data_IF_418017305214
#
_entry.id   IF_418017305214
#
_cell.length_a   1.000
_cell.length_b   1.000
_cell.length_c   1.000
_cell.angle_alpha   90.00
_cell.angle_beta   90.00
_cell.angle_gamma   90.00
#
_symmetry.space_group_name_H-M   'P 1'
#
loop_
_entity.id
_entity.type
_entity.pdbx_description
1 polymer ?
#
# COMPACT_ATOMS: atom_id res chain seq x y z
N UNK A 1 -10.95 20.83 15.20
CA UNK A 1 -10.86 21.21 13.61
C UNK A 1 -10.22 19.99 12.44
N UNK A 2 -10.64 19.24 12.35
CA UNK A 2 -9.76 18.37 10.88
C UNK A 2 -9.45 18.93 9.65
N UNK A 3 -8.74 20.45 9.80
CA UNK A 3 -8.39 20.49 8.65
C UNK A 3 -7.48 19.76 7.89
N UNK A 4 -7.23 19.31 6.77
CA UNK A 4 -6.85 18.24 5.69
C UNK A 4 -6.53 17.37 5.71
N UNK A 5 -7.61 16.19 6.00
CA UNK A 5 -7.54 14.97 5.68
C UNK A 5 -7.78 13.88 4.65
N UNK A 6 -7.96 15.33 3.38
CA UNK A 6 -8.94 14.36 2.22
C UNK A 6 -8.27 14.35 1.18
N UNK A 7 -6.57 15.06 1.21
CA UNK A 7 -6.03 14.49 -0.25
C UNK A 7 -4.71 13.52 -0.21
N UNK A 8 -4.99 12.43 -0.96
CA UNK A 8 -3.77 11.86 -0.88
C UNK A 8 -2.80 12.07 -2.16
N UNK A 9 -1.93 12.30 -2.19
CA UNK A 9 -0.59 11.79 -3.27
C UNK A 9 -0.32 10.55 -4.11
N UNK A 10 -0.74 10.02 -5.06
CA UNK A 10 -0.37 9.18 -5.28
C UNK A 10 0.71 9.15 -6.68
N UNK A 11 1.84 8.65 -6.02
CA UNK A 11 3.41 9.11 -6.88
C UNK A 11 4.04 8.06 -7.43
N UNK A 12 4.10 8.26 -8.97
CA UNK A 12 4.46 7.43 -9.70
C UNK A 12 6.23 7.31 -9.40
N UNK A 13 7.25 6.26 -8.77
CA UNK A 13 8.46 6.46 -8.87
C UNK A 13 9.07 5.55 -9.83
N UNK A 14 8.48 4.98 -10.57
CA UNK A 14 8.88 3.90 -11.44
C UNK A 14 8.03 4.15 -13.19
N UNK A 15 8.77 3.32 -14.04
CA UNK A 15 8.20 3.21 -15.51
C UNK A 15 6.81 2.22 -15.96
N UNK A 16 6.83 0.89 -15.40
CA UNK A 16 6.33 0.03 -15.80
C UNK A 16 4.78 0.01 -15.62
N UNK A 17 4.68 0.56 -14.36
CA UNK A 17 2.86 1.16 -13.85
C UNK A 17 2.54 2.41 -15.11
N UNK A 18 1.27 1.97 -15.45
CA UNK A 18 0.58 2.85 -16.42
C UNK A 18 -0.28 3.59 -15.48
N UNK A 19 -0.17 5.37 -16.14
CA UNK A 19 -1.27 6.00 -15.55
C UNK A 19 -3.12 5.69 -15.44
N UNK A 20 -3.65 4.73 -16.40
CA UNK A 20 -4.47 4.05 -16.05
C UNK A 20 -4.93 3.17 -14.91
N UNK A 21 -3.78 2.30 -14.98
CA UNK A 21 -3.35 1.69 -13.71
C UNK A 21 -3.58 2.41 -12.37
N UNK A 22 -2.75 3.31 -12.18
CA UNK A 22 -2.13 4.52 -11.30
C UNK A 22 -3.82 5.02 -11.09
N UNK A 23 -4.70 5.18 -11.88
CA UNK A 23 -5.74 5.94 -11.49
C UNK A 23 -6.87 4.93 -10.80
N UNK A 24 -6.88 3.79 -12.01
CA UNK A 24 -7.46 2.59 -11.23
C UNK A 24 -7.45 2.07 -9.45
N UNK A 25 -6.36 2.35 -9.19
CA UNK A 25 -5.44 1.92 -7.69
C UNK A 25 -6.01 3.38 -6.90
N UNK A 26 -6.02 4.66 -7.64
CA UNK A 26 -6.48 5.33 -6.76
C UNK A 26 -8.11 5.79 -6.62
N UNK A 27 -8.85 5.27 -7.05
CA UNK A 27 -10.48 4.96 -7.41
C UNK A 27 -10.92 4.37 -6.41
N UNK A 28 -10.43 2.76 -6.00
CA UNK A 28 -10.40 1.80 -5.55
C UNK A 28 -9.72 1.98 -4.05
N UNK A 29 -8.97 2.97 -3.80
CA UNK A 29 -8.36 3.89 -2.18
C UNK A 29 -9.85 4.30 -2.04
N UNK A 30 -9.58 5.11 -2.89
CA UNK A 30 -11.05 6.61 -2.20
C UNK A 30 -12.31 5.43 -2.29
N UNK A 31 -12.40 4.72 -2.47
CA UNK A 31 -13.54 3.78 -2.47
C UNK A 31 -13.65 2.99 -1.21
N UNK A 32 -12.20 2.77 -0.61
CA UNK A 32 -11.80 2.01 0.73
C UNK A 32 -11.96 2.85 1.78
N UNK A 33 -11.39 3.81 1.72
CA UNK A 33 -11.28 5.12 2.34
C UNK A 33 -12.28 6.33 2.59
N UNK A 34 -13.51 5.97 2.34
CA UNK A 34 -14.53 6.44 2.34
C UNK A 34 -15.21 7.38 3.15
N UNK A 35 -14.69 8.89 3.10
CA UNK A 35 -15.28 10.13 4.07
C UNK A 35 -13.83 9.99 5.61
N UNK A 36 -12.73 9.68 4.53
CA UNK A 36 -11.53 9.77 5.47
C UNK A 36 -10.76 10.67 4.16
N UNK A 37 -10.08 9.93 2.77
CA UNK A 37 -9.95 10.83 1.87
C UNK A 37 -10.98 10.71 0.59
N UNK A 38 -11.17 12.29 0.04
CA UNK A 38 -12.23 12.80 -0.83
C UNK A 38 -11.85 13.22 -2.31
N UNK A 39 -10.38 13.18 -2.41
CA UNK A 39 -9.49 13.30 -3.35
C UNK A 39 -8.10 12.71 -3.62
N UNK A 40 -7.65 12.31 -4.45
CA UNK A 40 -6.03 12.02 -4.82
C UNK A 40 -5.66 12.99 -6.14
N UNK A 41 -3.90 12.92 -6.01
CA UNK A 41 -3.71 13.62 -6.84
C UNK A 41 -2.60 12.66 -7.48
N UNK A 42 -2.11 12.24 -9.25
CA UNK A 42 -1.57 11.15 -9.45
C UNK A 42 -0.24 12.47 -9.81
N UNK A 43 0.52 12.15 -8.97
CA UNK A 43 2.15 12.58 -9.62
C UNK A 43 3.39 12.12 -10.05
N UNK A 44 4.06 12.69 -10.78
CA UNK A 44 5.17 11.99 -11.48
C UNK A 44 6.58 12.75 -10.83
N UNK A 45 6.94 11.14 -9.91
CA UNK A 45 8.13 12.03 -9.69
C UNK A 45 9.70 10.82 -10.61
N UNK A 46 10.92 11.78 -11.23
CA UNK A 46 11.72 10.75 -11.99
C UNK A 46 12.35 10.33 -10.75
N UNK A 47 12.44 8.91 -10.53
CA UNK A 47 13.72 8.72 -9.70
C UNK A 47 14.26 7.63 -11.15
N UNK A 48 15.69 7.84 -10.94
CA UNK A 48 16.73 7.31 -11.86
C UNK A 48 16.22 5.62 -11.76
N UNK A 49 16.18 4.59 -12.71
CA UNK A 49 15.77 2.75 -13.15
C UNK A 49 16.57 2.06 -12.34
N UNK A 50 16.31 2.79 -11.16
CA UNK A 50 17.34 1.45 -10.04
C UNK A 50 16.69 0.15 -9.82
N UNK A 51 17.17 -1.00 -9.78
CA UNK A 51 16.89 -2.45 -9.38
C UNK A 51 16.63 -2.38 -8.19
N UNK A 52 16.70 -1.67 -7.37
CA UNK A 52 16.44 -1.95 -5.46
C UNK A 52 16.84 -0.34 -4.78
N UNK A 53 15.68 0.16 -4.14
CA UNK A 53 16.19 1.50 -3.97
C UNK A 53 15.40 1.48 -2.10
N UNK A 54 16.38 1.89 -0.87
CA UNK A 54 16.28 2.06 0.44
C UNK A 54 14.85 2.41 0.82
N UNK A 55 13.98 1.77 1.13
CA UNK A 55 12.27 2.60 1.09
C UNK A 55 12.24 3.90 2.06
N UNK A 56 13.38 3.64 3.30
CA UNK A 56 13.43 4.33 3.74
C UNK A 56 13.88 6.17 3.35
N UNK A 57 14.93 5.81 3.37
CA UNK A 57 15.54 7.26 2.16
C UNK A 57 13.95 7.59 1.17
N UNK A 58 13.58 6.65 0.23
CA UNK A 58 12.79 7.40 -0.91
C UNK A 58 11.36 7.90 0.10
N UNK A 59 10.85 7.39 1.24
CA UNK A 59 9.52 8.15 2.37
C UNK A 59 10.49 9.29 2.31
N UNK A 60 11.59 9.84 2.82
CA UNK A 60 11.95 10.81 3.50
C UNK A 60 12.30 12.13 2.07
N UNK A 61 13.04 11.72 0.51
CA UNK A 61 12.65 11.96 -0.53
C UNK A 61 11.39 12.48 -0.65
N UNK A 62 10.42 11.64 -0.77
CA UNK A 62 8.94 12.19 -1.00
C UNK A 62 7.61 12.90 0.05
N UNK A 63 8.82 12.62 1.45
CA UNK A 63 8.13 14.14 2.49
C UNK A 63 8.34 15.17 1.88
N UNK A 64 9.45 14.90 1.89
CA UNK A 64 10.31 17.20 1.50
C UNK A 64 10.24 17.62 0.18
N UNK A 65 9.59 16.58 -0.99
CA UNK A 65 9.41 17.29 -2.33
C UNK A 65 7.55 17.60 -1.96
N UNK A 66 6.98 16.47 -1.49
CA UNK A 66 5.37 16.54 -1.74
C UNK A 66 5.17 16.68 -1.10
N UNK A 67 5.13 16.08 0.23
CA UNK A 67 4.49 16.25 1.70
C UNK A 67 3.16 15.16 1.74
N UNK A 68 2.72 16.08 3.08
CA UNK A 68 0.84 15.53 3.14
C UNK A 68 0.93 13.63 3.46
N UNK A 69 -0.01 13.47 2.75
CA UNK A 69 -0.24 12.30 2.91
C UNK A 69 0.09 11.54 1.39
N UNK A 70 1.05 10.57 1.25
CA UNK A 70 2.08 10.30 0.04
C UNK A 70 2.08 8.85 -0.09
N UNK A 71 1.38 8.15 -1.30
CA UNK A 71 1.96 6.71 -1.35
C UNK A 71 2.92 6.98 -2.39
N UNK A 72 4.00 6.47 -2.60
CA UNK A 72 5.03 6.50 -3.46
C UNK A 72 4.87 4.92 -4.12
N UNK A 73 4.85 4.98 -5.12
CA UNK A 73 4.82 3.43 -5.91
C UNK A 73 5.86 3.16 -6.93
N UNK A 74 6.59 2.32 -6.78
CA UNK A 74 8.15 2.04 -7.44
C UNK A 74 7.73 0.68 -8.02
N UNK A 75 8.70 0.40 -8.94
CA UNK A 75 8.96 -0.64 -9.68
C UNK A 75 10.19 -1.48 -9.43
N UNK A 76 11.00 -0.63 -8.78
CA UNK A 76 12.50 -1.13 -8.30
C UNK A 76 12.24 -1.81 -6.92
N UNK A 77 12.80 -2.78 -6.54
CA UNK A 77 12.98 -3.40 -5.40
C UNK A 77 13.25 -2.89 -4.01
N UNK A 78 12.40 -2.71 -2.73
CA UNK A 78 12.37 -1.79 -1.85
C UNK A 78 13.32 -2.84 -0.64
N UNK A 79 14.11 -2.10 -0.22
CA UNK A 79 14.70 -2.57 0.74
C UNK A 79 14.84 -1.92 2.02
N UNK A 80 14.91 -2.61 3.06
CA UNK A 80 14.88 -2.12 4.53
C UNK A 80 16.27 -2.76 5.34
N UNK A 81 16.63 -1.97 6.29
CA UNK A 81 17.81 -2.42 6.96
C UNK A 81 17.24 -3.06 8.01
N UNK A 82 17.60 -4.73 8.17
CA UNK A 82 17.14 -5.32 10.02
C UNK A 82 17.98 -4.60 11.37
N UNK A 83 18.05 -4.99 12.23
CA UNK A 83 19.02 -4.83 13.69
C UNK A 83 20.15 -5.10 13.28
N UNK A 84 20.23 -6.02 12.59
CA UNK A 84 21.76 -6.67 12.06
C UNK A 84 22.36 -6.13 10.66
N UNK A 85 21.97 -4.89 10.48
CA UNK A 85 22.26 -4.33 9.09
C UNK A 85 22.33 -4.59 7.86
N UNK A 86 21.50 -5.96 7.48
CA UNK A 86 21.36 -6.70 6.87
C UNK A 86 20.26 -6.26 5.95
N UNK A 87 20.25 -6.38 4.31
CA UNK A 87 19.02 -5.65 3.55
C UNK A 87 17.87 -6.67 3.04
N UNK A 88 16.52 -6.22 3.53
CA UNK A 88 15.67 -7.03 3.36
C UNK A 88 14.54 -6.35 1.98
N UNK A 89 14.79 -7.14 1.33
CA UNK A 89 13.59 -6.89 0.35
C UNK A 89 11.99 -6.92 1.22
N UNK A 90 11.00 -5.48 0.89
CA UNK A 90 10.02 -5.60 1.49
C UNK A 90 8.70 -5.28 0.27
N UNK A 91 7.87 -5.73 0.71
CA UNK A 91 6.64 -5.09 -0.37
C UNK A 91 5.93 -3.46 -0.25
N UNK A 92 6.18 -3.11 0.90
CA UNK A 92 5.74 -1.77 0.92
C UNK A 92 6.15 -1.34 2.71
N UNK A 93 6.21 0.08 3.23
CA UNK A 93 6.64 0.56 4.42
C UNK A 93 6.04 1.35 4.61
N UNK A 94 5.84 2.48 5.40
CA UNK A 94 5.65 3.71 6.15
C UNK A 94 6.77 3.94 6.87
N UNK A 95 6.98 5.64 6.86
CA UNK A 95 7.92 6.06 7.46
C UNK A 95 7.34 6.22 9.25
N UNK A 96 7.75 6.03 9.84
CA UNK A 96 6.95 6.20 11.46
C UNK A 96 6.78 7.66 11.46
N UNK A 97 7.40 8.73 11.20
CA UNK A 97 7.96 10.01 11.47
C UNK A 97 7.17 11.09 10.75
N UNK A 98 6.54 10.34 9.14
CA UNK A 98 5.61 11.61 8.97
C UNK A 98 4.52 10.36 7.79
N UNK A 99 3.52 10.95 7.17
CA UNK A 99 2.77 10.27 6.40
C UNK A 99 2.59 9.77 4.91
N UNK A 100 3.77 9.31 4.95
CA UNK A 100 4.52 8.59 3.60
C UNK A 100 4.74 7.67 3.58
N UNK A 101 3.71 6.56 2.52
CA UNK A 101 3.86 5.04 2.52
C UNK A 101 4.43 4.80 0.94
N UNK A 102 5.66 3.76 0.71
CA UNK A 102 5.89 3.35 -0.24
C UNK A 102 5.33 2.11 -0.60
N UNK A 103 5.45 1.48 -1.99
CA UNK A 103 5.28 -0.04 -2.64
C UNK A 103 5.66 -0.23 -3.73
N UNK A 104 6.30 -1.37 -3.55
CA UNK A 104 7.20 -1.75 -4.52
C UNK A 104 6.05 -3.10 -5.38
N UNK A 105 6.16 -2.55 -6.50
CA UNK A 105 5.84 -3.67 -7.34
C UNK A 105 6.50 -5.34 -8.01
N UNK A 106 7.74 -4.94 -7.46
CA UNK A 106 8.78 -5.85 -8.38
C UNK A 106 8.49 -6.98 -8.14
N UNK A 107 7.79 -7.77 -6.76
CA UNK A 107 7.48 -8.90 -6.77
C UNK A 107 6.21 -9.34 -6.84
N UNK A 108 5.16 -8.61 -7.04
CA UNK A 108 3.60 -8.41 -6.86
C UNK A 108 3.01 -9.00 -8.53
N UNK A 109 3.85 -9.04 -9.58
CA UNK A 109 3.30 -9.94 -11.03
C UNK A 109 3.86 -11.17 -11.04
N UNK A 110 3.05 -11.48 -11.91
CA UNK A 110 4.09 -13.20 -13.15
C UNK A 110 5.27 -12.54 -13.50
N UNK A 111 5.84 -13.83 -13.09
CA UNK A 111 7.67 -13.40 -14.23
C UNK A 111 7.81 -12.78 -15.63
N UNK A 112 6.41 -12.85 -16.17
CA UNK A 112 5.51 -11.96 -17.26
C UNK A 112 4.68 -12.07 -17.15
N UNK A 113 3.92 -10.75 -17.75
CA UNK A 113 2.86 -10.09 -18.02
C UNK A 113 2.58 -10.94 -19.22
N UNK A 114 1.38 -11.88 -19.86
CA UNK A 114 1.59 -12.00 -21.18
C UNK A 114 0.08 -12.41 -21.32
N UNK A 115 -0.72 -12.05 -20.79
CA UNK A 115 -2.06 -11.60 -20.76
C UNK A 115 -2.98 -10.62 -19.81
N UNK A 116 -4.34 -10.31 -20.01
CA UNK A 116 -5.17 -9.30 -19.50
C UNK A 116 -5.02 -9.96 -18.29
N UNK A 117 -5.55 -11.16 -17.34
CA UNK A 117 -5.20 -12.19 -16.50
C UNK A 117 -4.23 -11.72 -15.41
N UNK A 118 -2.99 -11.58 -16.05
CA UNK A 118 -1.72 -11.50 -15.79
C UNK A 118 -1.74 -10.27 -14.89
N UNK A 119 -2.52 -9.42 -16.23
CA UNK A 119 -1.99 -7.84 -15.48
C UNK A 119 -3.05 -7.60 -14.38
N UNK A 120 -4.30 -7.75 -14.60
CA UNK A 120 -5.73 -7.98 -13.95
C UNK A 120 -4.90 -8.80 -12.24
N UNK A 121 -4.43 -9.48 -12.21
CA UNK A 121 -3.65 -9.68 -11.02
C UNK A 121 -2.82 -9.23 -10.03
N UNK A 122 -1.24 -8.64 -11.27
CA UNK A 122 -0.99 -7.88 -11.07
C UNK A 122 -1.14 -6.13 -10.05
N UNK A 123 -2.21 -5.89 -10.77
CA UNK A 123 -2.81 -4.39 -10.24
C UNK A 123 -3.21 -5.15 -9.20
N UNK A 124 -4.24 -6.46 -9.19
CA UNK A 124 -5.09 -6.82 -7.79
C UNK A 124 -4.06 -6.72 -6.37
N UNK A 125 -3.18 -7.17 -6.63
CA UNK A 125 -1.97 -7.21 -5.42
C UNK A 125 -1.26 -6.16 -5.20
N UNK A 126 -1.25 -5.44 -6.06
CA UNK A 126 -0.65 -3.85 -5.85
C UNK A 126 -1.00 -2.82 -5.01
N UNK A 127 -2.75 -3.13 -5.50
CA UNK A 127 -3.68 -2.30 -4.88
C UNK A 127 -3.64 -2.83 -3.00
N UNK A 128 -3.64 -4.16 -2.98
CA UNK A 128 -3.95 -4.68 -1.56
C UNK A 128 -2.54 -4.19 -0.95
N UNK A 129 -0.99 -3.98 -1.48
CA UNK A 129 -0.29 -3.81 -0.84
C UNK A 129 -0.59 -1.98 -0.02
N UNK A 130 -1.07 -1.43 -1.38
CA UNK A 130 -1.06 -0.25 -0.73
C UNK A 130 -2.51 0.29 0.25
N UNK A 131 -3.33 -0.19 0.20
CA UNK A 131 -4.65 -0.26 0.64
C UNK A 131 -3.56 -0.73 2.23
N UNK A 132 -3.02 -1.61 2.49
CA UNK A 132 -2.15 -1.79 3.54
C UNK A 132 -1.28 -0.58 4.13
N UNK A 133 -0.36 0.27 3.39
CA UNK A 133 0.31 0.60 3.79
C UNK A 133 -0.18 2.30 3.73
N UNK A 134 -0.97 2.64 2.86
CA UNK A 134 -2.16 3.78 3.14
C UNK A 134 -2.78 3.61 4.34
N UNK A 135 -3.14 2.41 4.77
CA UNK A 135 -3.72 1.85 6.20
C UNK A 135 -2.93 2.25 7.53
N UNK A 136 -1.46 2.25 7.31
CA UNK A 136 -0.89 2.89 8.22
C UNK A 136 -0.73 3.95 8.17
N UNK A 137 -0.98 4.93 6.78
CA UNK A 137 -0.61 6.29 7.06
C UNK A 137 -1.80 6.91 8.14
N UNK A 138 -2.79 6.09 7.97
CA UNK A 138 -4.00 6.57 9.11
C UNK A 138 -3.75 5.94 10.27
N UNK A 139 -2.85 5.53 10.95
CA UNK A 139 -2.40 4.93 12.15
C UNK A 139 -3.12 3.80 12.30
N UNK A 140 -3.47 2.96 11.12
CA UNK A 140 -3.82 1.68 11.64
C UNK A 140 -2.60 0.98 11.81
N UNK A 141 -2.52 -0.65 12.68
CA UNK A 141 -1.43 -1.25 12.94
C UNK A 141 -2.11 -2.79 12.49
N UNK A 142 -0.66 -3.59 11.86
CA UNK A 142 -0.87 -4.98 11.87
C UNK A 142 -1.36 -5.17 12.45
N UNK A 143 -2.17 -6.58 12.38
CA UNK A 143 -2.74 -7.14 13.00
C UNK A 143 -1.78 -8.56 13.63
N UNK A 144 -1.80 -8.91 14.55
CA UNK A 144 -0.83 -9.90 15.63
C UNK A 144 -1.43 -11.24 14.69
N UNK A 145 -2.62 -11.65 14.28
CA UNK A 145 -2.72 -12.64 13.87
C UNK A 145 -3.91 -12.24 12.50
N UNK A 146 -4.50 -13.26 11.76
CA UNK A 146 -5.06 -13.25 10.80
C UNK A 146 -6.39 -12.94 10.83
N UNK A 147 -7.15 -11.10 10.75
CA UNK A 147 -8.26 -11.19 10.81
C UNK A 147 -9.43 -11.53 9.52
N UNK A 148 -10.74 -11.47 9.83
CA UNK A 148 -11.44 -11.66 8.77
C UNK A 148 -11.81 -10.23 8.09
N UNK A 149 -11.90 -9.68 7.63
CA UNK A 149 -13.03 -8.88 7.01
C UNK A 149 -14.66 -9.54 6.86
N UNK A 150 -15.78 -8.28 6.83
CA UNK A 150 -17.13 -9.10 6.71
C UNK A 150 -17.89 -9.98 5.74
N UNK A 151 -16.61 -9.73 4.45
CA UNK A 151 -17.28 -10.52 3.12
C UNK A 151 -16.15 -11.75 3.66
N UNK A 152 -15.37 -11.98 4.35
CA UNK A 152 -14.34 -13.32 4.52
C UNK A 152 -13.27 -13.70 4.20
N UNK A 153 -12.75 -12.60 3.59
CA UNK A 153 -11.78 -11.99 3.01
C UNK A 153 -10.78 -11.67 4.55
N UNK A 154 -8.97 -11.88 4.30
CA UNK A 154 -8.67 -10.99 5.13
C UNK A 154 -8.43 -9.59 4.98
N UNK A 155 -8.39 -9.19 6.57
CA UNK A 155 -8.39 -7.28 6.63
C UNK A 155 -7.10 -7.17 5.62
N UNK A 156 -6.98 -6.20 5.26
CA UNK A 156 -5.56 -5.47 4.36
C UNK A 156 -4.75 -5.21 5.09
N UNK A 157 -4.78 -5.14 6.72
CA UNK A 157 -4.07 -5.18 7.98
C UNK A 157 -3.00 -6.30 8.19
N UNK A 158 -4.12 -7.58 7.47
CA UNK A 158 -3.54 -8.86 8.41
C UNK A 158 -1.72 -8.75 7.54
N UNK A 159 -0.79 -9.07 8.51
CA UNK A 159 0.18 -9.74 8.62
C UNK A 159 0.61 -11.25 8.75
N UNK A 160 2.08 -11.64 7.79
CA UNK A 160 2.20 -12.92 7.57
C UNK A 160 3.81 -12.84 8.22
N UNK A 161 4.10 -13.68 8.05
CA UNK A 161 5.55 -14.18 8.13
C UNK A 161 6.35 -13.93 6.95
N UNK A 162 7.58 -13.35 6.34
CA UNK A 162 7.59 -13.50 4.87
C UNK A 162 8.61 -14.85 5.53
N UNK A 163 9.47 -15.11 6.24
CA UNK A 163 9.99 -15.99 6.34
C UNK A 163 9.90 -17.31 6.16
N UNK A 164 8.37 -17.18 6.99
CA UNK A 164 7.48 -18.82 6.79
C UNK A 164 7.62 -19.35 5.38
N UNK A 165 6.92 -17.99 4.67
CA UNK A 165 6.26 -18.29 3.49
C UNK A 165 7.68 -18.07 2.48
N UNK A 166 8.49 -17.74 2.32
CA UNK A 166 9.07 -16.96 1.12
C UNK A 166 8.61 -16.05 0.56
N UNK A 167 8.95 -15.16 -0.28
CA UNK A 167 8.24 -14.33 -0.97
C UNK A 167 6.92 -14.33 -1.62
N UNK A 168 6.85 -15.67 -2.72
CA UNK A 168 5.81 -16.18 -3.55
C UNK A 168 4.83 -16.91 -2.87
N UNK A 169 5.58 -17.31 -1.34
CA UNK A 169 4.59 -18.18 -0.79
C UNK A 169 4.09 -17.12 0.08
N UNK A 170 4.52 -15.85 0.54
CA UNK A 170 3.68 -15.15 0.90
C UNK A 170 3.13 -14.59 0.45
N UNK A 171 2.96 -14.02 -1.24
CA UNK A 171 1.97 -13.11 -1.80
C UNK A 171 0.69 -14.59 -1.63
N UNK A 172 0.81 -15.27 -2.12
CA UNK A 172 0.10 -16.30 -2.49
C UNK A 172 -0.96 -16.70 -1.17
N UNK A 173 -0.47 -16.88 -0.15
CA UNK A 173 -1.17 -16.92 1.36
C UNK A 173 -1.19 -15.79 1.40
N UNK A 174 -1.09 -14.66 1.65
CA UNK A 174 -1.37 -13.45 2.73
C UNK A 174 -1.98 -12.50 2.12
N UNK A 175 -1.32 -11.74 0.66
CA UNK A 175 -1.32 -11.24 -0.06
C UNK A 175 -2.59 -11.07 -0.78
N UNK A 176 -3.12 -12.37 -1.97
CA UNK A 176 -4.13 -13.01 -2.08
C UNK A 176 -5.17 -13.33 -1.49
N UNK A 177 -5.30 -13.64 -0.31
CA UNK A 177 -6.20 -13.58 0.64
C UNK A 177 -6.69 -12.39 1.05
N UNK A 178 -5.95 -11.28 1.62
CA UNK A 178 -6.51 -9.86 1.48
C UNK A 178 -7.68 -9.22 0.64
N UNK A 179 -8.84 -8.77 0.86
CA UNK A 179 -9.23 -8.35 0.68
C UNK A 179 -9.60 -6.47 0.21
N UNK A 180 -10.61 -6.08 -0.16
CA UNK A 180 -10.76 -4.64 -0.36
C UNK A 180 -11.53 -3.84 0.96
N UNK A 181 -11.90 -4.78 2.14
CA UNK A 181 -12.55 -4.19 3.04
C UNK A 181 -12.31 -4.56 4.06
N UNK A 182 -12.29 -3.41 5.17
CA UNK A 182 -10.85 -3.57 6.47
C UNK A 182 -12.27 -4.28 7.64
N UNK A 183 -11.44 -5.11 8.47
CA UNK A 183 -12.33 -5.58 9.50
C UNK A 183 -12.99 -4.69 11.04
N UNK A 184 -13.51 -5.15 11.35
CA UNK A 184 -14.63 -4.41 12.39
C UNK A 184 -13.77 -3.26 13.27
N UNK A 185 -12.73 -4.07 13.90
CA UNK A 185 -11.43 -3.22 14.71
C UNK A 185 -10.81 -2.08 13.84
N UNK A 186 -10.41 -2.35 12.61
CA UNK A 186 -9.53 -1.21 11.59
C UNK A 186 -10.91 -0.12 11.76
N UNK A 187 -12.44 -0.21 10.97
CA UNK A 187 -13.69 0.08 11.19
C UNK A 187 -13.62 1.11 12.36
N UNK A 188 -13.38 0.55 13.36
CA UNK A 188 -14.04 0.94 14.53
C UNK A 188 -13.09 2.39 14.97
N UNK A 189 -11.63 2.02 14.69
CA UNK A 189 -10.36 2.66 14.87
C UNK A 189 -10.85 3.80 13.74
N UNK A 190 -10.85 3.80 12.35
CA UNK A 190 -11.27 4.89 11.51
C UNK A 190 -11.99 5.67 11.56
N UNK A 191 -13.49 4.79 12.11
CA UNK A 191 -14.81 6.24 12.87
C UNK A 191 -14.36 7.22 13.90
N UNK A 192 -13.48 6.44 15.01
CA UNK A 192 -13.27 7.08 16.22
C UNK A 192 -12.41 8.56 15.87
N UNK A 193 -11.50 7.80 14.41
CA UNK A 193 -10.29 9.16 14.58
C UNK A 193 -10.45 9.94 13.47
N UNK A 194 -11.33 9.55 12.39
CA UNK A 194 -11.13 10.53 11.27
C UNK A 194 -13.03 10.15 10.59
N UNK A 195 -13.85 9.96 11.09
CA UNK A 195 -15.30 9.77 10.95
C UNK A 195 -15.71 8.84 9.78
N UNK A 196 -14.80 7.56 9.22
CA UNK A 196 -15.25 6.64 7.97
C UNK A 196 -16.66 6.33 8.24
N UNK A 197 -16.96 6.45 7.30
CA UNK A 197 -17.96 6.16 6.70
C UNK A 197 -18.02 4.66 5.60
N UNK A 198 -18.37 3.64 6.84
CA UNK A 198 -18.83 2.06 6.40
C UNK A 198 -19.83 2.45 5.39
N UNK A 199 -19.67 1.73 3.93
CA UNK A 199 -21.19 1.08 3.70
C UNK A 199 -22.10 0.07 4.31
N UNK A 200 -22.78 0.29 4.98
CA UNK A 200 -23.60 -1.25 5.65
C UNK A 200 -24.57 -0.96 4.51
N UNK A 201 -24.33 -2.36 3.17
CA UNK A 201 -25.20 -2.28 2.97
C UNK A 201 -24.83 -3.47 2.84
#
# INVERSE_FOLDING_TARGET
MLENLSKLNIVRTGSYITYSSLKEIGNRILESFRGIIEEYELLHHFTPSLDSVDAHLLTIVLHDEIGGHTLGITDADLKTKDKDEFYNSIFGGKNPDNDVAVVSTKKLGPSKIESERDYDLYIDRTLKVCLHEVGHNFGLTDHASYKAARDGSLCPMSKGEINKFGYLGYVRAIIDSRGMKFCDECISFLNVFYGYRSHVT
#
